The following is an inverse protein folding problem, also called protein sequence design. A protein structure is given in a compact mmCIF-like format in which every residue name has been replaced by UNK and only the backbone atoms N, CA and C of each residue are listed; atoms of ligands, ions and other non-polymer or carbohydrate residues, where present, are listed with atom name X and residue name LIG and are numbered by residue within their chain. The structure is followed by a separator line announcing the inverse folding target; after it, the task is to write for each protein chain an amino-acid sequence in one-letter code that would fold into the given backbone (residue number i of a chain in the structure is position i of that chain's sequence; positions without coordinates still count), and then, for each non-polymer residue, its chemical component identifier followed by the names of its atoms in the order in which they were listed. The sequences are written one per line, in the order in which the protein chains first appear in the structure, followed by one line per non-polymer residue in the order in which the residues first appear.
data_IF_890037174557
#
_entry.id   IF_890037174557
#
_cell.length_a   1.000
_cell.length_b   1.000
_cell.length_c   1.000
_cell.angle_alpha   90.00
_cell.angle_beta   90.00
_cell.angle_gamma   90.00
#
_symmetry.space_group_name_H-M   'P 1'
#
loop_
_entity.id
_entity.type
_entity.pdbx_description
1 polymer ?
#
# COMPACT_ATOMS: atom_id res chain seq x y z
N UNK A 1 43.41 -66.12 -24.27
CA UNK A 1 42.83 -66.35 -23.38
C UNK A 1 43.04 -64.62 -22.54
N UNK A 2 42.19 -63.95 -23.09
CA UNK A 2 42.12 -62.67 -22.62
C UNK A 2 41.12 -61.87 -23.14
N UNK A 3 39.97 -61.68 -22.66
CA UNK A 3 38.81 -60.76 -23.27
C UNK A 3 37.72 -60.79 -22.48
N UNK A 4 37.40 -61.59 -21.88
CA UNK A 4 36.34 -61.86 -20.37
C UNK A 4 36.51 -61.16 -19.37
N UNK A 5 37.76 -60.65 -18.88
CA UNK A 5 38.08 -59.62 -17.44
C UNK A 5 37.67 -58.46 -18.10
N UNK A 6 37.65 -57.77 -18.99
CA UNK A 6 37.04 -56.36 -19.34
C UNK A 6 35.89 -55.76 -19.12
N UNK A 7 34.76 -56.66 -19.58
CA UNK A 7 33.48 -56.59 -19.33
C UNK A 7 32.82 -57.02 -17.66
N UNK A 8 33.33 -57.11 -16.93
CA UNK A 8 33.26 -57.52 -15.48
C UNK A 8 33.64 -56.62 -14.66
N UNK A 9 34.48 -55.83 -15.01
CA UNK A 9 34.92 -54.73 -14.22
C UNK A 9 34.75 -53.35 -14.39
N UNK A 10 34.19 -53.33 -15.46
CA UNK A 10 33.37 -51.84 -16.09
C UNK A 10 31.61 -52.20 -15.76
N UNK A 11 31.20 -53.03 -14.99
CA UNK A 11 30.53 -53.14 -14.66
C UNK A 11 30.35 -53.21 -13.13
N UNK A 12 30.55 -53.39 -12.31
CA UNK A 12 30.99 -53.52 -11.01
C UNK A 12 31.26 -51.71 -10.43
N UNK A 13 32.44 -51.00 -11.24
CA UNK A 13 32.62 -49.63 -11.67
C UNK A 13 31.14 -48.62 -11.29
N UNK A 14 30.51 -49.31 -12.38
CA UNK A 14 29.45 -48.38 -12.72
C UNK A 14 27.97 -48.58 -11.68
N UNK A 15 28.06 -49.89 -11.11
CA UNK A 15 27.36 -50.14 -10.16
C UNK A 15 27.45 -49.21 -8.67
N UNK A 16 28.92 -49.34 -8.39
CA UNK A 16 29.06 -48.41 -7.46
C UNK A 16 29.13 -47.07 -7.27
N UNK A 17 29.28 -46.51 -8.80
CA UNK A 17 28.70 -45.18 -8.96
C UNK A 17 27.38 -45.08 -9.28
N UNK A 18 26.87 -45.53 -9.51
CA UNK A 18 24.82 -45.33 -8.96
C UNK A 18 24.29 -45.81 -7.68
N UNK A 19 25.38 -46.61 -6.71
CA UNK A 19 25.40 -46.79 -5.57
C UNK A 19 25.68 -45.40 -4.23
N UNK A 20 26.80 -44.57 -5.60
CA UNK A 20 27.07 -43.37 -4.55
C UNK A 20 26.25 -42.00 -4.88
N UNK A 21 25.50 -42.48 -6.25
CA UNK A 21 24.78 -41.40 -6.43
C UNK A 21 22.75 -41.62 -5.87
N UNK A 22 22.94 -42.97 -5.15
CA UNK A 22 21.07 -43.18 -4.84
C UNK A 22 21.55 -42.54 -2.77
N UNK A 23 22.93 -42.57 -2.62
CA UNK A 23 22.67 -41.85 -1.30
C UNK A 23 22.49 -40.47 -0.60
N UNK A 24 22.38 -39.52 -1.78
CA UNK A 24 22.16 -37.91 -1.94
C UNK A 24 20.97 -37.96 -2.02
N UNK A 25 19.52 -38.61 -1.38
CA UNK A 25 18.86 -37.93 -1.43
C UNK A 25 18.99 -37.13 -0.28
N UNK A 26 18.58 -35.81 -0.30
CA UNK A 26 18.50 -34.92 0.89
C UNK A 26 16.68 -35.37 1.32
N UNK A 27 17.03 -35.95 2.53
CA UNK A 27 15.95 -36.64 3.44
C UNK A 27 15.48 -34.89 3.86
N UNK A 28 14.29 -35.07 3.50
CA UNK A 28 13.16 -34.10 3.02
C UNK A 28 13.51 -33.36 4.87
N UNK A 29 13.73 -31.90 5.46
CA UNK A 29 14.40 -31.11 6.39
C UNK A 29 12.64 -31.16 7.38
N UNK A 30 12.27 -32.58 7.97
CA UNK A 30 11.28 -32.10 8.61
C UNK A 30 11.48 -31.57 9.74
N UNK A 31 11.29 -30.17 9.38
CA UNK A 31 11.35 -28.85 10.39
C UNK A 31 11.02 -29.27 12.25
N UNK A 32 12.04 -29.82 12.76
CA UNK A 32 11.38 -30.05 14.51
C UNK A 32 10.70 -29.12 14.78
N UNK A 33 9.89 -28.94 15.69
CA UNK A 33 9.09 -27.70 16.17
C UNK A 33 9.99 -27.32 17.15
N UNK A 34 10.57 -28.31 18.09
CA UNK A 34 11.72 -27.41 18.89
C UNK A 34 12.79 -26.68 18.12
N UNK A 35 13.19 -26.98 17.06
CA UNK A 35 13.72 -25.82 16.42
C UNK A 35 13.51 -24.83 16.11
N UNK A 36 12.38 -24.87 15.80
CA UNK A 36 11.36 -23.68 14.96
C UNK A 36 11.08 -22.81 16.73
N UNK A 37 11.20 -23.06 17.43
CA UNK A 37 10.74 -22.06 19.24
C UNK A 37 12.02 -21.90 19.06
N UNK A 38 13.19 -22.55 19.17
CA UNK A 38 14.68 -22.28 19.49
C UNK A 38 15.23 -20.70 18.62
N UNK A 39 14.71 -20.90 17.49
CA UNK A 39 14.67 -19.95 15.99
C UNK A 39 13.91 -18.86 16.50
N UNK A 40 12.20 -18.83 17.28
CA UNK A 40 11.73 -18.17 17.47
C UNK A 40 11.96 -16.95 18.11
N UNK A 41 12.81 -17.44 19.51
CA UNK A 41 13.35 -17.03 20.63
C UNK A 41 14.24 -16.33 20.39
N UNK A 42 15.59 -16.64 19.38
CA UNK A 42 16.44 -16.03 18.89
C UNK A 42 16.33 -14.69 17.91
N UNK A 43 15.08 -14.89 17.16
CA UNK A 43 14.92 -14.15 16.22
C UNK A 43 13.62 -12.90 17.34
N UNK A 44 13.37 -13.13 18.25
CA UNK A 44 12.54 -12.14 19.06
C UNK A 44 13.45 -11.26 19.68
N UNK A 45 14.53 -12.18 20.36
CA UNK A 45 15.94 -11.23 20.90
C UNK A 45 17.07 -10.87 20.05
N UNK A 46 16.88 -10.83 18.74
CA UNK A 46 17.76 -10.01 17.79
C UNK A 46 16.90 -8.69 17.09
N UNK A 47 15.33 -8.46 17.60
CA UNK A 47 14.88 -7.50 17.54
C UNK A 47 15.10 -6.17 18.76
N UNK A 48 15.73 -5.15 18.00
CA UNK A 48 16.00 -3.63 18.25
C UNK A 48 15.33 -2.44 17.93
N UNK A 49 15.25 -1.98 18.94
CA UNK A 49 14.06 -0.78 19.42
C UNK A 49 15.07 0.44 18.92
N UNK A 50 16.10 0.10 18.42
CA UNK A 50 16.77 1.69 18.26
C UNK A 50 17.41 1.57 16.40
N UNK A 51 17.19 0.17 16.22
CA UNK A 51 17.51 -0.14 15.31
C UNK A 51 15.91 0.16 14.65
N UNK A 52 15.11 0.04 14.83
CA UNK A 52 14.11 0.23 13.85
C UNK A 52 13.50 1.74 14.37
N UNK A 53 14.26 2.27 15.59
CA UNK A 53 14.27 4.38 15.38
C UNK A 53 14.90 4.58 14.77
N UNK A 54 15.86 3.80 13.68
CA UNK A 54 16.99 4.24 12.98
C UNK A 54 16.40 4.13 11.69
N UNK A 55 15.59 3.35 11.43
CA UNK A 55 15.04 3.25 10.05
C UNK A 55 13.85 4.31 9.80
N UNK A 56 13.07 3.81 10.56
CA UNK A 56 11.75 4.77 10.89
C UNK A 56 12.58 6.58 10.74
N UNK A 57 13.56 7.08 11.29
CA UNK A 57 13.82 8.64 11.75
C UNK A 57 14.28 8.94 9.98
N UNK A 58 15.45 7.38 9.45
CA UNK A 58 15.97 7.40 8.07
C UNK A 58 14.25 7.71 7.04
N UNK A 59 14.09 6.75 7.15
CA UNK A 59 12.56 6.91 5.97
C UNK A 59 11.82 8.11 6.33
N UNK A 60 11.63 8.89 7.19
CA UNK A 60 10.97 10.37 7.63
C UNK A 60 11.99 11.54 7.35
N UNK A 61 13.14 11.37 7.30
CA UNK A 61 14.47 12.35 6.98
C UNK A 61 13.77 13.16 5.27
N UNK A 62 13.85 14.46 5.54
CA UNK A 62 14.04 15.15 4.49
C UNK A 62 14.36 14.67 2.66
N UNK A 63 15.92 13.79 3.32
CA UNK A 63 16.20 13.30 2.00
C UNK A 63 15.05 12.40 1.20
N UNK A 64 14.01 11.93 1.79
CA UNK A 64 12.80 10.56 1.61
C UNK A 64 11.11 11.90 1.33
N UNK A 65 11.46 12.89 1.51
CA UNK A 65 10.50 13.97 1.67
C UNK A 65 9.05 13.63 1.19
N UNK A 66 8.41 11.94 1.68
CA UNK A 66 7.45 11.30 1.30
C UNK A 66 7.36 10.42 0.28
N UNK A 67 6.70 9.14 0.47
CA UNK A 67 6.79 7.91 -0.23
C UNK A 67 5.77 8.15 -0.94
N UNK A 68 5.44 9.54 -1.98
CA UNK A 68 4.44 9.21 -2.53
C UNK A 68 4.79 7.95 -3.84
N UNK A 69 3.92 7.15 -4.64
CA UNK A 69 3.75 6.37 -5.07
C UNK A 69 4.25 7.22 -6.77
N UNK A 70 5.58 6.41 -7.16
CA UNK A 70 5.76 6.97 -8.68
C UNK A 70 6.40 8.35 -8.43
N UNK A 71 7.52 8.73 -7.39
CA UNK A 71 8.18 10.02 -7.68
C UNK A 71 9.57 9.64 -7.28
N UNK A 72 10.75 10.59 -7.27
CA UNK A 72 11.72 9.81 -6.97
C UNK A 72 12.22 9.42 -5.26
N UNK A 73 11.68 10.22 -4.67
CA UNK A 73 11.66 10.07 -3.58
C UNK A 73 11.60 8.34 -3.03
N UNK A 74 9.82 8.22 -3.57
CA UNK A 74 9.54 6.84 -3.31
C UNK A 74 10.40 5.71 -3.95
N UNK A 75 11.18 6.19 -5.26
CA UNK A 75 12.57 4.97 -5.65
C UNK A 75 13.51 4.98 -4.93
N UNK A 76 14.09 6.16 -3.80
CA UNK A 76 14.94 6.26 -3.18
C UNK A 76 14.66 5.32 -2.27
N UNK A 77 13.27 5.40 -1.76
CA UNK A 77 12.54 4.58 -0.58
C UNK A 77 12.95 3.15 -0.36
N UNK A 78 12.37 2.77 -1.97
CA UNK A 78 12.69 1.31 -2.53
C UNK A 78 14.20 0.90 -2.52
N UNK A 79 15.68 1.75 -2.75
CA UNK A 79 16.59 1.43 -2.99
C UNK A 79 17.35 1.38 -1.29
N UNK A 80 16.61 2.29 -0.22
CA UNK A 80 17.05 2.09 0.95
C UNK A 80 16.62 0.93 1.13
N UNK A 81 15.54 0.07 1.01
CA UNK A 81 14.53 -1.42 1.73
C UNK A 81 15.67 -2.25 0.96
N UNK A 82 16.00 -2.39 -0.53
CA UNK A 82 16.88 -3.08 -1.40
C UNK A 82 18.13 -3.51 -0.61
N UNK A 83 18.81 -2.14 -0.07
CA UNK A 83 20.26 -2.54 0.19
C UNK A 83 19.94 -3.21 1.33
N UNK A 84 19.22 -2.94 2.55
CA UNK A 84 19.22 -3.32 3.75
C UNK A 84 18.88 -5.22 3.54
N UNK A 85 18.17 -6.11 2.39
CA UNK A 85 17.51 -7.02 1.78
C UNK A 85 19.26 -7.66 1.72
N UNK A 86 20.09 -6.60 0.94
CA UNK A 86 20.92 -7.42 0.30
C UNK A 86 21.99 -7.60 1.42
N UNK A 87 22.29 -6.28 2.09
CA UNK A 87 23.05 -6.85 3.65
C UNK A 87 22.51 -8.14 4.50
N UNK A 88 21.43 -8.21 4.83
CA UNK A 88 20.93 -9.23 5.56
C UNK A 88 21.38 -10.73 4.63
N UNK A 89 21.75 -10.70 3.48
CA UNK A 89 22.00 -11.91 2.52
C UNK A 89 20.90 -12.51 1.94
N UNK A 90 19.66 -12.03 1.75
CA UNK A 90 18.64 -12.22 1.40
C UNK A 90 18.99 -12.69 -0.10
N UNK A 91 18.05 -13.11 -1.31
CA UNK A 91 17.54 -13.75 -2.47
C UNK A 91 17.17 -12.90 -2.96
N UNK A 92 17.68 -11.88 -4.16
CA UNK A 92 16.41 -11.28 -5.14
C UNK A 92 15.05 -12.28 -5.66
N UNK A 93 13.85 -11.03 -5.23
CA UNK A 93 12.84 -12.07 -5.80
C UNK A 93 12.41 -11.49 -7.36
N UNK A 94 13.04 -10.43 -7.84
CA UNK A 94 12.56 -9.41 -9.09
C UNK A 94 13.41 -10.05 -10.09
N UNK A 95 13.07 -10.80 -11.04
CA UNK A 95 13.50 -11.19 -12.16
C UNK A 95 13.25 -10.88 -13.26
N UNK A 96 12.53 -9.59 -13.57
CA UNK A 96 11.94 -8.80 -14.60
C UNK A 96 12.71 -7.31 -14.36
N UNK A 97 13.61 -6.92 -15.60
CA UNK A 97 13.84 -5.56 -15.85
C UNK A 97 12.74 -4.57 -15.98
N UNK A 98 12.90 -3.76 -15.07
CA UNK A 98 11.35 -2.21 -14.79
C UNK A 98 11.77 -1.86 -16.39
N UNK A 99 11.15 -1.69 -16.96
CA UNK A 99 11.03 -0.93 -18.34
C UNK A 99 10.04 0.33 -18.25
N UNK A 100 10.82 1.68 -18.05
CA UNK A 100 9.87 2.50 -17.56
C UNK A 100 9.20 2.91 -18.87
N UNK A 101 7.87 3.12 -19.30
CA UNK A 101 6.65 3.51 -19.70
C UNK A 101 7.02 4.95 -20.50
N UNK A 102 6.92 4.67 -21.83
CA UNK A 102 7.17 6.24 -22.53
C UNK A 102 5.86 7.49 -21.94
N UNK A 103 7.19 8.89 -21.88
CA UNK A 103 6.56 9.58 -20.84
C UNK A 103 6.40 9.56 -19.38
N UNK A 104 6.68 8.41 -18.89
CA UNK A 104 6.77 8.68 -17.08
C UNK A 104 7.80 9.45 -16.58
N UNK A 105 7.98 9.42 -15.46
CA UNK A 105 9.14 10.56 -14.86
C UNK A 105 10.47 9.85 -15.55
N UNK A 106 10.83 8.18 -15.56
CA UNK A 106 12.24 7.70 -15.84
C UNK A 106 12.04 7.99 -17.47
N UNK A 107 12.56 9.19 -17.93
CA UNK A 107 12.48 9.37 -19.45
C UNK A 107 14.00 9.56 -19.59
N UNK A 108 14.92 8.56 -19.93
CA UNK A 108 16.34 8.82 -20.03
C UNK A 108 17.12 7.35 -20.53
N UNK A 109 18.13 7.84 -20.91
CA UNK A 109 18.99 5.93 -21.45
C UNK A 109 19.65 5.63 -20.17
N UNK A 110 18.49 5.32 -18.71
CA UNK A 110 19.24 4.60 -17.84
C UNK A 110 17.56 3.84 -17.29
N UNK A 111 16.45 4.09 -18.01
CA UNK A 111 14.83 3.91 -18.15
C UNK A 111 15.22 1.91 -17.88
N UNK A 112 16.32 1.44 -17.60
CA UNK A 112 15.97 -0.04 -17.50
C UNK A 112 16.53 -0.37 -16.28
N UNK A 113 16.18 -0.18 -14.85
CA UNK A 113 16.07 -0.77 -13.76
C UNK A 113 16.15 -2.03 -13.50
N UNK A 114 17.30 -2.64 -13.98
CA UNK A 114 17.67 -4.28 -13.66
C UNK A 114 18.02 -4.04 -12.43
N UNK A 115 17.03 -4.29 -11.11
CA UNK A 115 17.34 -4.23 -10.14
C UNK A 115 16.76 -5.46 -9.93
N UNK A 116 18.01 -6.66 -9.58
CA UNK A 116 16.76 -7.63 -9.43
C UNK A 116 16.29 -7.41 -7.71
N UNK A 117 15.88 -6.51 -6.84
CA UNK A 117 15.88 -6.33 -5.68
C UNK A 117 14.40 -5.76 -5.95
N UNK A 118 13.72 -5.22 -6.66
CA UNK A 118 12.93 -4.24 -7.46
C UNK A 118 11.56 -5.13 -7.93
N UNK A 119 10.34 -4.64 -7.70
CA UNK A 119 9.13 -5.24 -8.00
C UNK A 119 8.75 -3.92 -9.27
N UNK A 120 8.47 -3.75 -9.93
CA UNK A 120 8.01 -2.50 -10.39
C UNK A 120 6.71 -2.67 -11.30
N UNK A 121 5.66 -2.44 -11.52
CA UNK A 121 4.38 -2.29 -11.98
C UNK A 121 4.40 -1.50 -12.74
N UNK A 122 3.58 -1.21 -14.06
CA UNK A 122 3.45 0.36 -14.31
C UNK A 122 2.02 0.54 -14.18
N UNK A 123 2.74 1.55 -13.12
CA UNK A 123 1.24 2.31 -12.75
C UNK A 123 0.62 3.68 -13.02
N UNK A 124 -0.49 4.00 -13.44
CA UNK A 124 -1.13 5.10 -13.74
C UNK A 124 -1.34 6.18 -12.58
N UNK A 125 -0.45 6.70 -12.32
CA UNK A 125 -0.60 8.25 -11.14
C UNK A 125 -0.91 9.01 -11.49
N UNK A 126 -2.54 9.43 -10.79
CA UNK A 126 -3.40 10.28 -10.71
C UNK A 126 -2.26 11.60 -9.85
N UNK A 127 -2.04 12.73 -10.40
CA UNK A 127 -1.72 14.29 -9.78
C UNK A 127 -2.71 15.12 -9.30
N UNK A 128 -2.84 15.69 -8.67
CA UNK A 128 -3.27 16.90 -8.26
C UNK A 128 -2.59 17.96 -9.41
N UNK A 129 -4.00 18.45 -9.67
CA UNK A 129 -3.39 19.70 -10.82
C UNK A 129 -3.47 20.86 -9.94
N UNK A 130 -2.79 22.18 -10.28
CA UNK A 130 -2.41 23.70 -9.29
C UNK A 130 -3.73 24.07 -9.60
N UNK A 131 -4.53 24.06 -10.60
CA UNK A 131 -6.06 24.22 -10.83
C UNK A 131 -7.16 23.50 -10.16
N UNK A 132 -6.83 22.28 -9.34
CA UNK A 132 -8.26 21.97 -8.65
C UNK A 132 -8.56 23.14 -7.53
N UNK A 133 -9.61 23.76 -7.44
CA UNK A 133 -10.20 24.75 -6.66
C UNK A 133 -11.38 23.77 -5.92
N UNK A 134 -11.89 24.49 -4.98
CA UNK A 134 -12.84 24.54 -4.26
C UNK A 134 -13.46 25.54 -3.61
N UNK A 135 -14.26 26.34 -3.62
CA UNK A 135 -15.48 27.52 -3.01
C UNK A 135 -16.26 26.74 -2.54
N UNK A 136 -16.49 27.30 -1.82
CA UNK A 136 -17.77 27.15 -0.65
C UNK A 136 -18.37 28.84 -0.21
N UNK A 137 -19.71 28.64 -0.66
CA UNK A 137 -20.40 29.73 0.08
C UNK A 137 -21.82 29.68 0.66
N UNK A 138 -21.88 30.40 1.36
CA UNK A 138 -23.20 30.88 2.22
C UNK A 138 -23.78 31.77 2.01
N UNK A 139 -24.62 32.26 1.78
CA UNK A 139 -25.89 33.21 0.92
C UNK A 139 -24.87 34.29 -0.10
N UNK A 140 -24.73 35.35 0.64
CA UNK A 140 -23.41 36.28 -0.27
C UNK A 140 -22.09 35.78 0.35
N UNK A 141 -21.91 35.34 1.65
CA UNK A 141 -20.65 35.35 2.17
C UNK A 141 -19.73 34.02 1.49
N UNK A 142 -18.77 34.43 0.73
CA UNK A 142 -17.59 33.55 0.21
C UNK A 142 -16.68 33.15 1.75
N UNK A 143 -16.55 31.26 1.60
CA UNK A 143 -15.09 30.91 2.26
C UNK A 143 -14.28 30.91 1.39
N UNK A 144 -13.04 31.51 1.54
CA UNK A 144 -11.81 31.16 1.35
C UNK A 144 -11.44 30.01 1.28
N UNK A 145 -10.66 29.11 0.72
CA UNK A 145 -10.01 27.99 1.27
C UNK A 145 -8.61 27.28 -0.03
N UNK A 146 -7.65 26.43 0.74
CA UNK A 146 -6.37 26.72 0.39
C UNK A 146 -6.17 25.64 0.13
N UNK A 147 -5.66 25.01 -1.29
CA UNK A 147 -5.51 23.60 -1.50
C UNK A 147 -4.55 23.20 -0.78
N UNK A 148 -4.68 22.29 0.25
CA UNK A 148 -3.01 21.18 0.86
C UNK A 148 -3.13 21.76 2.52
N UNK A 149 -3.90 23.31 2.80
CA UNK A 149 -4.02 23.48 3.68
C UNK A 149 -5.43 23.25 4.09
N UNK A 150 -6.27 23.74 3.48
CA UNK A 150 -7.85 23.71 3.83
C UNK A 150 -8.12 22.28 3.00
N UNK A 151 -8.14 21.65 1.99
CA UNK A 151 -8.59 20.50 1.77
C UNK A 151 -7.61 20.15 0.93
N UNK A 152 -7.80 18.49 0.68
CA UNK A 152 -6.92 17.78 -0.08
C UNK A 152 -8.03 16.98 -1.23
N UNK A 153 -7.93 16.87 -2.70
CA UNK A 153 -8.79 16.15 -3.49
C UNK A 153 -8.18 14.69 -3.40
N UNK A 154 -9.23 14.04 -3.70
CA UNK A 154 -9.46 12.39 -3.36
C UNK A 154 -8.52 12.07 -4.74
N UNK A 155 -7.06 11.15 -4.20
CA UNK A 155 -6.60 10.85 -5.49
C UNK A 155 -7.23 9.72 -6.48
N UNK A 156 -8.04 9.35 -5.96
CA UNK A 156 -8.90 7.70 -6.98
C UNK A 156 -9.68 8.47 -7.28
N UNK A 157 -10.66 9.65 -7.36
CA UNK A 157 -11.92 10.30 -8.10
C UNK A 157 -11.51 10.90 -9.28
N UNK A 158 -12.42 10.73 -9.99
CA UNK A 158 -12.49 11.34 -11.27
C UNK A 158 -12.45 12.74 -11.36
N UNK A 159 -11.49 13.90 -12.32
CA UNK A 159 -11.99 15.59 -12.66
C UNK A 159 -13.20 15.86 -13.11
N UNK A 160 -13.40 17.10 -12.11
CA UNK A 160 -15.11 17.40 -12.10
C UNK A 160 -15.82 18.16 -12.16
N UNK A 161 -16.14 19.26 -12.64
CA UNK A 161 -16.38 20.58 -12.36
C UNK A 161 -17.95 20.68 -12.58
N UNK A 162 -18.39 21.05 -11.02
CA UNK A 162 -19.54 20.83 -10.69
C UNK A 162 -19.82 21.99 -9.57
N UNK A 163 -21.21 22.62 -9.33
CA UNK A 163 -21.50 23.40 -8.48
C UNK A 163 -22.99 23.13 -8.37
N UNK A 164 -23.56 22.66 -6.55
CA UNK A 164 -24.23 22.42 -6.17
C UNK A 164 -24.40 22.10 -4.67
N UNK A 165 -25.82 22.39 -4.35
CA UNK A 165 -26.03 22.35 -2.63
C UNK A 165 -25.42 21.35 -2.26
N UNK A 166 -24.44 21.74 -1.06
CA UNK A 166 -23.90 21.00 0.24
C UNK A 166 -24.76 20.49 1.12
N UNK A 167 -25.22 19.17 1.21
CA UNK A 167 -25.96 18.52 2.11
C UNK A 167 -25.23 17.75 3.34
N UNK A 168 -25.72 17.97 4.14
CA UNK A 168 -24.27 16.84 5.41
C UNK A 168 -25.50 15.54 5.99
N UNK A 169 -24.47 14.71 5.79
CA UNK A 169 -25.55 13.28 6.15
C UNK A 169 -24.76 12.36 6.93
N UNK A 170 -24.19 13.32 8.42
CA UNK A 170 -23.69 12.53 9.23
C UNK A 170 -22.05 11.61 8.83
N UNK A 171 -22.37 10.64 9.21
CA UNK A 171 -21.15 9.33 8.61
C UNK A 171 -21.18 9.17 7.13
N UNK A 172 -22.73 9.29 6.74
CA UNK A 172 -22.97 8.86 5.01
C UNK A 172 -23.05 7.69 4.70
N UNK A 173 -23.38 6.74 6.49
CA UNK A 173 -24.19 5.17 6.33
C UNK A 173 -25.95 5.30 6.02
N UNK A 174 -26.43 3.92 5.22
CA UNK A 174 -27.47 4.27 5.14
C UNK A 174 -27.92 2.64 5.18
N UNK A 175 -28.66 2.59 6.44
CA UNK A 175 -28.97 1.04 7.24
C UNK A 175 -30.43 1.22 7.28
N UNK A 176 -31.18 0.87 6.52
CA UNK A 176 -32.85 1.09 7.15
C UNK A 176 -33.38 0.23 7.84
N UNK A 177 -32.55 -0.77 7.76
CA UNK A 177 -32.72 -2.65 8.21
C UNK A 177 -32.63 -2.40 9.51
N UNK A 178 -31.09 -1.95 9.70
CA UNK A 178 -30.78 -1.83 11.01
C UNK A 178 -31.22 -0.41 12.30
N UNK A 179 -32.01 0.02 11.70
CA UNK A 179 -32.65 1.13 11.73
C UNK A 179 -31.35 2.63 11.95
N UNK A 180 -30.59 2.54 11.22
CA UNK A 180 -29.51 3.46 11.60
C UNK A 180 -29.32 4.18 9.53
N UNK A 181 -30.41 4.83 9.07
CA UNK A 181 -30.60 5.59 8.41
C UNK A 181 -30.15 7.16 8.27
N UNK A 182 -29.07 7.37 7.97
CA UNK A 182 -28.30 9.19 7.64
C UNK A 182 -28.74 10.02 6.72
N UNK A 183 -29.35 9.16 5.99
CA UNK A 183 -29.98 9.60 4.58
C UNK A 183 -31.11 9.87 4.78
N UNK A 184 -32.15 9.35 6.18
CA UNK A 184 -33.72 9.48 6.42
C UNK A 184 -34.19 10.85 6.60
N UNK A 185 -34.78 11.23 5.62
CA UNK A 185 -35.32 12.71 5.37
C UNK A 185 -34.53 13.68 5.05
N UNK A 186 -33.32 12.99 4.25
CA UNK A 186 -32.55 14.36 3.38
C UNK A 186 -32.54 13.96 1.72
N UNK A 187 -33.20 15.30 1.08
CA UNK A 187 -33.02 15.30 0.01
C UNK A 187 -31.68 15.26 -0.62
N UNK A 188 -30.69 14.51 -1.60
CA UNK A 188 -29.24 14.23 -1.90
C UNK A 188 -29.67 14.70 -3.47
N UNK A 189 -30.20 14.48 -3.98
CA UNK A 189 -30.39 14.47 -5.53
C UNK A 189 -29.81 15.44 -5.97
N UNK A 190 -28.66 15.45 -7.04
CA UNK A 190 -28.35 16.44 -7.72
C UNK A 190 -27.42 17.59 -6.41
N UNK A 191 -26.92 17.09 -5.45
CA UNK A 191 -26.41 17.55 -3.98
C UNK A 191 -24.83 17.32 -4.18
N UNK A 192 -24.36 17.75 -3.45
CA UNK A 192 -22.95 17.68 -2.82
C UNK A 192 -22.83 17.13 -1.49
N UNK A 193 -23.04 15.87 -1.27
CA UNK A 193 -22.85 15.05 0.06
C UNK A 193 -22.14 15.33 0.38
N UNK A 194 -21.67 15.57 2.14
CA UNK A 194 -20.86 15.88 2.33
C UNK A 194 -20.97 15.09 3.98
N UNK A 195 -19.62 14.07 4.70
CA UNK A 195 -19.55 13.02 5.20
C UNK A 195 -18.68 13.28 6.39
N UNK A 196 -18.73 12.59 7.82
CA UNK A 196 -17.58 12.26 8.37
C UNK A 196 -16.64 10.94 7.65
N UNK A 197 -15.31 10.73 8.10
CA UNK A 197 -14.63 10.07 7.80
C UNK A 197 -14.80 9.04 8.86
N UNK A 198 -14.28 7.85 8.51
CA UNK A 198 -14.85 6.80 9.80
C UNK A 198 -15.73 6.34 10.11
N UNK A 199 -16.72 5.59 11.12
CA UNK A 199 -17.79 5.44 11.83
C UNK A 199 -18.02 5.54 13.08
N UNK A 200 -19.42 6.16 13.59
CA UNK A 200 -19.66 5.52 15.15
C UNK A 200 -18.99 4.23 15.23
N UNK A 201 -18.28 4.46 16.62
CA UNK A 201 -17.89 3.90 17.25
C UNK A 201 -18.55 2.65 17.86
N UNK A 202 -20.06 2.73 18.17
CA UNK A 202 -20.57 1.74 18.45
C UNK A 202 -21.71 0.84 16.76
N UNK A 203 -21.10 1.83 15.86
CA UNK A 203 -21.94 1.02 15.01
C UNK A 203 -20.81 -0.34 14.59
N UNK A 204 -21.94 -1.65 14.51
CA UNK A 204 -21.20 -2.35 14.37
C UNK A 204 -20.98 -2.98 13.05
N UNK A 205 -21.21 -2.62 11.69
CA UNK A 205 -20.88 -3.67 10.64
C UNK A 205 -19.39 -2.39 10.42
N UNK A 206 -19.13 -3.14 9.69
CA UNK A 206 -17.75 -2.62 8.68
C UNK A 206 -18.32 -1.57 7.37
N UNK A 207 -17.53 -1.09 7.17
CA UNK A 207 -18.33 0.14 6.33
C UNK A 207 -16.86 0.83 5.76
N UNK A 208 -16.73 0.40 4.11
CA UNK A 208 -15.35 1.63 4.01
C UNK A 208 -15.99 2.48 3.15
N UNK A 209 -14.85 3.18 2.96
CA UNK A 209 -15.15 5.00 2.52
C UNK A 209 -15.89 5.13 1.13
N UNK A 210 -15.50 3.84 0.39
CA UNK A 210 -16.06 3.09 -1.28
C UNK A 210 -17.32 2.90 -0.80
N UNK A 211 -17.78 1.89 0.01
CA UNK A 211 -18.92 2.02 0.74
C UNK A 211 -19.90 3.46 0.73
N UNK A 212 -19.51 3.98 1.40
CA UNK A 212 -20.34 5.68 1.95
C UNK A 212 -20.69 6.11 0.23
N UNK A 213 -19.27 6.19 -0.76
CA UNK A 213 -19.20 7.02 -1.93
C UNK A 213 -19.98 6.62 -3.11
N UNK A 214 -20.69 5.12 -2.86
CA UNK A 214 -21.31 4.56 -3.52
C UNK A 214 -23.44 4.31 -3.18
N UNK A 215 -23.49 4.60 -1.52
CA UNK A 215 -24.70 4.79 -1.26
C UNK A 215 -24.68 6.43 -1.51
N UNK A 216 -24.10 7.65 -1.59
CA UNK A 216 -24.11 8.56 -1.95
C UNK A 216 -24.65 8.63 -3.39
N UNK A 217 -24.03 8.18 -4.12
CA UNK A 217 -24.04 8.03 -5.68
C UNK A 217 -25.68 7.49 -6.17
N UNK A 218 -25.98 6.17 -5.20
CA UNK A 218 -26.75 6.00 -5.39
C UNK A 218 -28.05 6.58 -5.22
N UNK A 219 -27.95 7.34 -4.03
CA UNK A 219 -29.34 8.58 -3.64
C UNK A 219 -29.10 9.55 -4.43
N UNK A 220 -28.02 9.80 -5.35
CA UNK A 220 -28.20 10.78 -6.45
C UNK A 220 -27.60 12.01 -6.20
N UNK A 221 -26.69 11.47 -5.22
CA UNK A 221 -25.45 12.65 -4.74
C UNK A 221 -24.15 13.07 -6.73
N UNK A 222 -24.37 13.92 -6.56
CA UNK A 222 -23.12 14.41 -7.77
C UNK A 222 -21.48 14.61 -7.74
N UNK A 223 -21.66 15.11 -6.40
CA UNK A 223 -19.98 14.85 -5.93
C UNK A 223 -20.27 14.36 -4.34
N UNK A 224 -18.77 14.50 -3.69
CA UNK A 224 -19.26 14.14 -1.93
C UNK A 224 -17.83 15.20 -1.38
N UNK A 225 -18.30 15.56 -0.70
CA UNK A 225 -17.07 15.89 0.40
C UNK A 225 -16.83 15.22 1.95
N UNK A 226 -15.47 14.63 2.33
CA UNK A 226 -15.32 14.57 3.39
C UNK A 226 -14.57 15.08 4.32
N UNK A 227 -15.03 14.71 5.45
CA UNK A 227 -13.99 15.93 6.65
C UNK A 227 -13.51 14.58 7.65
N UNK A 228 -12.62 15.26 7.77
CA UNK A 228 -12.51 14.26 9.44
C UNK A 228 -12.82 15.31 10.95
N UNK A 229 -13.74 14.92 11.22
CA UNK A 229 -14.59 15.16 12.47
C UNK A 229 -13.09 15.30 13.88
N UNK A 230 -14.13 15.73 14.84
CA UNK A 230 -13.26 16.03 16.11
C UNK A 230 -13.11 14.78 16.70
N UNK A 231 -13.93 13.94 16.65
CA UNK A 231 -13.57 12.87 17.83
C UNK A 231 -12.40 11.86 16.21
N UNK A 232 -11.06 12.02 16.39
CA UNK A 232 -9.47 11.25 15.94
C UNK A 232 -10.11 9.94 16.79
N UNK A 233 -9.79 9.33 15.31
CA UNK A 233 -9.18 7.79 15.66
C UNK A 233 -8.21 8.02 15.87
N UNK A 234 -8.06 7.10 17.12
CA UNK A 234 -6.08 6.72 17.72
C UNK A 234 -5.44 6.18 16.07
N UNK A 235 -5.62 6.17 15.06
CA UNK A 235 -5.06 6.17 14.23
C UNK A 235 -4.53 7.79 13.49
N UNK A 236 -5.98 8.37 13.58
CA UNK A 236 -5.97 9.74 13.04
C UNK A 236 -5.06 10.99 13.63
N UNK A 237 -5.43 10.51 15.27
CA UNK A 237 -4.24 11.31 16.27
C UNK A 237 -2.51 11.19 15.69
N UNK A 238 -2.49 9.79 15.66
CA UNK A 238 -0.71 9.59 15.12
C UNK A 238 -0.48 9.73 14.05
N UNK A 239 -1.07 10.08 13.15
CA UNK A 239 -0.79 11.05 12.06
C UNK A 239 -1.16 12.59 12.62
N UNK A 240 -0.84 13.18 13.53
CA UNK A 240 -1.08 14.69 13.91
C UNK A 240 -2.11 15.89 12.78
N UNK A 241 -2.94 14.79 12.67
CA UNK A 241 -4.29 15.75 12.45
C UNK A 241 -5.01 16.23 13.17
N UNK A 242 -4.49 17.05 13.81
CA UNK A 242 -5.79 17.59 14.88
C UNK A 242 -4.99 19.17 16.01
N UNK A 243 -4.23 19.80 15.64
CA UNK A 243 -3.52 20.64 15.84
C UNK A 243 -3.27 21.70 15.11
N UNK A 244 -4.10 22.41 15.05
CA UNK A 244 -3.86 23.99 14.35
C UNK A 244 -5.31 24.90 14.59
#
# INVERSE_FOLDING_TARGET
MGDKARGKIMGVTIAILWWLFMVALPTGASADPADDQSALVKALASLSRDRMLADVTRLSAPDFNGRQTGTEDDLRSGFFVAERFQSLGLQPAGSQPFSAMPGGPFVGPQAVLSQPWMVAEGLTVTRIKDTAQLELSSGSQAIVVKLATDYLPILDSPSVNVTAQVVFVGYGISDPAGRFDEYDRLDVKNRIVLFFRGKPEKYPAHITHADKVRVARDKGAVAFLTMTGTIMSAYESRRGMGTG
#
